data_IF_067836698000
#
_entry.id   IF_067836698000
#
_cell.length_a   1.000
_cell.length_b   1.000
_cell.length_c   1.000
_cell.angle_alpha   90.00
_cell.angle_beta   90.00
_cell.angle_gamma   90.00
#
_symmetry.space_group_name_H-M   'P 1'
#
loop_
_entity.id
_entity.type
_entity.pdbx_description
1 polymer ?
#
# COMPACT_ATOMS: atom_id res chain seq x y z
N UNK A 1 -84.39 51.03 1.48
CA UNK A 1 -84.02 50.38 0.44
C UNK A 1 -82.63 49.54 0.07
N UNK A 2 -82.42 48.94 0.94
CA UNK A 2 -81.13 48.34 1.60
C UNK A 2 -80.33 47.08 0.86
N UNK A 3 -79.70 47.07 -0.23
CA UNK A 3 -78.64 45.48 -0.93
C UNK A 3 -77.56 45.18 -0.05
N UNK A 4 -78.12 43.96 0.47
CA UNK A 4 -77.08 43.17 1.23
C UNK A 4 -76.42 42.21 0.12
N UNK A 5 -74.91 42.37 0.02
CA UNK A 5 -74.25 42.05 -0.93
C UNK A 5 -74.17 39.84 -0.43
N UNK A 6 -74.35 38.98 -1.15
CA UNK A 6 -73.96 37.66 -0.85
C UNK A 6 -72.24 37.58 -0.61
N UNK A 7 -71.82 36.56 0.29
CA UNK A 7 -70.55 36.44 0.39
C UNK A 7 -70.18 35.19 -0.16
N UNK A 8 -70.09 34.75 -1.35
CA UNK A 8 -69.59 33.62 -1.36
C UNK A 8 -68.29 32.77 -1.32
N UNK A 9 -68.11 31.94 -0.34
CA UNK A 9 -67.37 31.49 0.77
C UNK A 9 -66.98 30.25 -0.34
N UNK A 10 -65.45 30.46 -0.94
CA UNK A 10 -64.97 29.80 -1.97
C UNK A 10 -63.94 28.72 -1.24
N UNK A 11 -64.46 27.86 -0.99
CA UNK A 11 -63.61 26.43 -0.24
C UNK A 11 -62.05 25.98 -1.06
N UNK A 12 -61.21 26.21 -0.66
CA UNK A 12 -60.17 25.90 -1.55
C UNK A 12 -59.75 24.52 -1.06
N UNK A 13 -60.04 23.35 -1.27
CA UNK A 13 -59.90 22.01 -0.75
C UNK A 13 -58.20 21.62 -1.13
N UNK A 14 -57.07 22.15 -0.28
CA UNK A 14 -55.47 21.69 -1.06
C UNK A 14 -55.57 20.10 -0.30
N UNK A 15 -55.35 19.55 -1.51
CA UNK A 15 -55.09 17.80 -1.39
C UNK A 15 -54.10 17.46 -1.03
N UNK A 16 -53.36 17.37 0.16
CA UNK A 16 -51.88 17.25 0.09
C UNK A 16 -51.47 15.63 -0.49
N UNK A 17 -50.95 15.63 -1.56
CA UNK A 17 -50.37 14.26 -1.60
C UNK A 17 -48.81 14.17 -1.18
N UNK A 18 -48.99 13.60 -0.07
CA UNK A 18 -47.85 12.89 0.56
C UNK A 18 -47.41 11.95 -0.10
N UNK A 19 -46.56 12.22 -1.03
CA UNK A 19 -45.50 11.08 -2.25
C UNK A 19 -44.54 10.73 -1.16
N UNK A 20 -44.63 9.20 -0.45
CA UNK A 20 -43.62 8.52 0.10
C UNK A 20 -41.95 8.64 -0.62
N UNK A 21 -41.20 9.73 0.04
CA UNK A 21 -39.77 9.69 -0.72
C UNK A 21 -39.15 8.73 0.08
N UNK A 22 -39.03 7.01 -0.54
CA UNK A 22 -38.14 6.30 -0.39
C UNK A 22 -36.85 6.50 -0.81
N UNK A 23 -36.29 7.19 0.22
CA UNK A 23 -34.36 7.28 -0.07
C UNK A 23 -34.27 6.18 -0.08
N UNK A 24 -33.52 5.68 -1.59
CA UNK A 24 -32.73 4.56 -1.88
C UNK A 24 -31.37 4.72 -1.43
N UNK A 25 -31.13 4.20 -0.39
CA UNK A 25 -29.72 4.14 -0.38
C UNK A 25 -29.04 3.59 -0.95
N UNK A 26 -28.67 4.47 -2.19
CA UNK A 26 -27.54 3.86 -3.31
C UNK A 26 -26.32 4.23 -2.07
N UNK A 27 -26.05 2.54 -1.40
CA UNK A 27 -25.09 2.20 -1.15
C UNK A 27 -24.32 1.70 -2.31
N UNK A 28 -23.36 2.73 -2.35
CA UNK A 28 -21.94 2.07 -3.23
C UNK A 28 -21.71 1.25 -2.98
N UNK A 29 -21.71 -0.17 -3.06
CA UNK A 29 -21.18 -1.38 -3.42
C UNK A 29 -19.88 -1.20 -4.61
N UNK A 30 -18.96 -0.80 -4.35
CA UNK A 30 -18.16 -0.43 -5.23
C UNK A 30 -17.48 -2.45 -5.07
N UNK A 31 -18.28 -3.01 -5.90
CA UNK A 31 -17.87 -4.50 -6.07
C UNK A 31 -16.01 -4.56 -6.98
N UNK A 32 -15.40 -4.61 -6.55
CA UNK A 32 -13.91 -4.65 -6.83
C UNK A 32 -14.34 -6.23 -7.82
N UNK A 33 -15.22 -5.66 -9.38
CA UNK A 33 -14.88 -6.77 -10.18
C UNK A 33 -14.13 -7.47 -10.63
N UNK A 34 -14.31 -9.20 -10.63
CA UNK A 34 -13.09 -9.92 -10.21
C UNK A 34 -12.55 -10.00 -11.54
N UNK A 35 -13.06 -9.52 -12.44
CA UNK A 35 -12.45 -8.80 -14.42
C UNK A 35 -11.30 -8.16 -14.20
N UNK A 36 -11.02 -6.98 -12.85
CA UNK A 36 -10.26 -6.58 -12.59
C UNK A 36 -8.95 -6.86 -12.90
N UNK A 37 -8.06 -6.81 -13.33
CA UNK A 37 -6.69 -7.15 -13.31
C UNK A 37 -5.77 -7.12 -11.74
N UNK A 38 -4.83 -7.73 -11.19
CA UNK A 38 -4.04 -8.35 -10.10
C UNK A 38 -2.88 -7.82 -10.65
N UNK A 39 -2.19 -7.15 -10.13
CA UNK A 39 -0.60 -6.43 -10.77
C UNK A 39 -0.23 -6.14 -9.70
N UNK A 40 1.18 -7.22 -9.66
CA UNK A 40 2.15 -6.42 -8.25
C UNK A 40 3.58 -6.44 -9.35
N UNK A 41 4.53 -5.36 -8.11
CA UNK A 41 5.77 -4.96 -8.91
C UNK A 41 6.78 -5.53 -7.16
N UNK A 42 7.52 -6.34 -7.42
CA UNK A 42 8.30 -7.08 -6.30
C UNK A 42 9.75 -6.48 -6.64
N UNK A 43 10.57 -5.87 -5.77
CA UNK A 43 11.80 -5.58 -6.04
C UNK A 43 12.54 -6.07 -4.82
N UNK A 44 13.64 -6.48 -5.04
CA UNK A 44 14.71 -6.94 -3.49
C UNK A 44 15.96 -6.88 -4.06
N UNK A 45 16.83 -6.27 -3.33
CA UNK A 45 18.55 -5.46 -3.24
C UNK A 45 19.02 -5.45 -2.69
N UNK A 46 19.99 -6.72 -2.57
CA UNK A 46 21.08 -7.19 -1.43
C UNK A 46 22.31 -6.90 -1.82
N UNK A 47 22.62 -7.17 -3.23
CA UNK A 47 24.45 -6.65 -3.24
C UNK A 47 24.69 -5.65 -4.04
N UNK A 48 24.41 -4.66 -3.11
CA UNK A 48 25.16 -3.15 -3.06
C UNK A 48 26.32 -2.75 -3.26
N UNK A 49 26.82 -1.83 -4.19
CA UNK A 49 28.41 -1.89 -4.62
C UNK A 49 29.22 -1.17 -3.74
N UNK A 50 28.18 0.37 -2.96
CA UNK A 50 28.92 1.10 -2.03
C UNK A 50 28.00 0.68 -1.00
N UNK A 51 27.13 0.48 -0.55
CA UNK A 51 26.38 0.61 0.72
C UNK A 51 26.22 -1.07 1.22
N UNK A 52 26.28 -1.10 2.60
CA UNK A 52 26.44 -2.61 2.82
C UNK A 52 25.85 -3.77 2.14
N UNK A 53 26.11 -5.19 2.33
CA UNK A 53 25.09 -6.27 1.58
C UNK A 53 24.10 -6.81 2.85
N UNK A 54 22.90 -6.63 2.34
CA UNK A 54 22.01 -7.20 2.99
C UNK A 54 21.85 -8.99 2.84
N UNK A 55 21.73 -9.69 3.69
CA UNK A 55 21.04 -10.83 3.37
C UNK A 55 19.79 -11.63 3.26
N UNK A 56 18.65 -10.87 3.64
CA UNK A 56 17.76 -11.48 3.19
C UNK A 56 16.58 -10.63 1.90
N UNK A 57 16.79 -9.33 1.09
CA UNK A 57 15.88 -8.88 0.77
C UNK A 57 15.60 -9.21 -0.83
N UNK A 58 16.46 -10.47 -1.55
CA UNK A 58 16.63 -11.25 -2.30
C UNK A 58 15.62 -12.50 -2.35
N UNK A 59 15.91 -13.09 -1.03
CA UNK A 59 15.05 -14.17 -0.32
C UNK A 59 13.39 -13.66 -0.32
N UNK A 60 13.25 -12.53 0.48
CA UNK A 60 12.35 -11.85 0.62
C UNK A 60 11.09 -11.67 -0.82
N UNK A 61 11.84 -11.48 -1.84
CA UNK A 61 11.46 -11.09 -2.70
C UNK A 61 10.92 -12.09 -3.70
N UNK A 62 11.86 -13.18 -3.41
CA UNK A 62 11.88 -14.74 -3.79
C UNK A 62 10.60 -14.54 -3.68
N UNK A 63 10.24 -15.01 -2.09
CA UNK A 63 8.90 -15.46 -1.53
C UNK A 63 7.91 -14.43 -1.83
N UNK A 64 7.89 -13.37 -1.73
CA UNK A 64 6.12 -12.62 -2.18
C UNK A 64 6.09 -12.67 -3.47
N UNK A 65 6.97 -12.99 -4.59
CA UNK A 65 6.79 -13.21 -5.28
C UNK A 65 5.88 -14.69 -6.63
N UNK A 66 5.97 -15.55 -5.37
CA UNK A 66 5.90 -16.65 -4.92
C UNK A 66 4.08 -16.95 -4.35
N UNK A 67 4.29 -16.11 -3.31
CA UNK A 67 2.85 -15.81 -3.18
C UNK A 67 2.08 -15.24 -3.39
N UNK A 68 2.32 -13.86 -4.18
CA UNK A 68 1.42 -13.41 -4.85
C UNK A 68 1.18 -13.74 -6.00
N UNK A 69 1.83 -14.50 -6.67
CA UNK A 69 1.58 -15.21 -7.98
C UNK A 69 0.41 -16.28 -7.73
N UNK A 70 0.26 -16.76 -6.47
CA UNK A 70 -0.43 -17.50 -6.38
C UNK A 70 -1.66 -17.61 -5.70
N UNK A 71 -1.61 -16.31 -5.53
CA UNK A 71 -3.07 -15.49 -5.42
C UNK A 71 -3.60 -14.72 -6.10
N UNK A 72 -2.59 -15.60 -7.30
CA UNK A 72 -3.47 -14.77 -9.07
C UNK A 72 -2.72 -13.19 -8.91
N UNK A 73 -1.92 -12.89 -8.55
CA UNK A 73 -1.33 -11.86 -9.42
C UNK A 73 -0.20 -11.92 -10.47
N UNK A 74 -0.46 -11.14 -11.59
CA UNK A 74 0.53 -10.92 -12.60
C UNK A 74 1.89 -10.25 -11.95
N UNK A 75 3.32 -10.59 -11.61
CA UNK A 75 4.38 -9.88 -11.04
C UNK A 75 4.88 -9.44 -12.29
N UNK A 76 5.94 -8.63 -11.54
CA UNK A 76 7.40 -7.88 -12.21
C UNK A 76 7.91 -8.13 -11.08
N UNK A 77 9.17 -8.39 -11.30
CA UNK A 77 9.99 -9.26 -10.03
C UNK A 77 11.50 -8.33 -10.72
N UNK A 78 12.42 -8.14 -9.25
CA UNK A 78 13.20 -7.62 -10.00
C UNK A 78 14.18 -8.01 -8.73
N UNK A 79 15.35 -8.33 -8.65
CA UNK A 79 16.60 -8.80 -8.03
C UNK A 79 17.69 -7.93 -8.11
N UNK A 80 18.69 -7.35 -6.94
CA UNK A 80 19.79 -6.70 -7.26
C UNK A 80 19.42 -5.71 -8.80
N UNK A 81 18.50 -4.71 -8.73
CA UNK A 81 18.16 -4.09 -9.66
C UNK A 81 19.13 -2.94 -9.37
N UNK A 82 19.23 -2.23 -10.74
CA UNK A 82 20.28 -0.60 -10.71
C UNK A 82 19.09 0.55 -10.96
N UNK A 83 19.17 1.61 -10.86
CA UNK A 83 18.25 2.37 -11.03
C UNK A 83 17.75 2.60 -12.04
N UNK A 84 18.13 2.67 -13.10
CA UNK A 84 17.44 2.69 -14.47
C UNK A 84 16.24 1.61 -14.54
N UNK A 85 16.94 0.40 -14.36
CA UNK A 85 15.98 -0.73 -13.92
C UNK A 85 14.67 -0.82 -13.11
N UNK A 86 14.87 -0.16 -11.96
CA UNK A 86 13.65 0.38 -11.02
C UNK A 86 13.22 0.92 -11.85
N UNK A 87 13.19 2.53 -12.47
CA UNK A 87 12.71 3.20 -12.66
C UNK A 87 11.54 2.89 -14.19
N UNK A 88 11.91 1.78 -15.10
CA UNK A 88 11.47 1.05 -16.12
C UNK A 88 10.14 0.08 -15.81
N UNK A 89 10.73 -0.48 -14.51
CA UNK A 89 9.69 -1.40 -13.55
C UNK A 89 8.65 -0.04 -13.14
N UNK A 90 8.73 0.32 -12.71
CA UNK A 90 8.01 1.43 -11.82
C UNK A 90 6.72 1.93 -12.77
N UNK A 91 7.51 2.57 -14.19
CA UNK A 91 6.83 2.52 -15.68
C UNK A 91 6.15 1.79 -15.69
N UNK A 92 6.12 0.76 -16.20
CA UNK A 92 5.84 -0.69 -16.78
C UNK A 92 4.69 -0.90 -15.68
N UNK A 93 4.79 -0.96 -14.37
CA UNK A 93 3.84 -1.21 -13.60
C UNK A 93 2.42 -0.18 -13.55
N UNK A 94 2.91 1.01 -13.21
CA UNK A 94 1.72 2.04 -13.71
C UNK A 94 0.99 1.96 -15.11
N UNK A 95 1.81 1.79 -16.10
CA UNK A 95 1.04 1.42 -17.08
C UNK A 95 -0.05 0.20 -17.40
N UNK A 96 0.40 -0.63 -16.52
CA UNK A 96 -0.29 -1.69 -15.76
C UNK A 96 -2.07 -1.52 -15.25
N UNK A 97 -1.50 -0.77 -14.45
CA UNK A 97 -2.84 -0.11 -13.37
C UNK A 97 -3.47 0.52 -13.95
N UNK A 98 -3.28 1.11 -15.11
CA UNK A 98 -4.46 2.08 -15.77
C UNK A 98 -5.15 1.63 -16.37
N UNK A 99 -5.35 0.01 -16.12
CA UNK A 99 -6.36 -0.89 -17.01
C UNK A 99 -7.72 -1.69 -15.61
N UNK A 100 -7.27 -0.71 -14.78
CA UNK A 100 -8.38 -0.69 -13.19
C UNK A 100 -7.33 -2.18 -12.79
N UNK A 101 -8.26 -2.40 -11.41
CA UNK A 101 -8.13 -3.87 -10.59
C UNK A 101 -7.14 -3.06 -9.46
N UNK A 102 -6.36 -3.82 -9.08
CA UNK A 102 -5.27 -4.01 -7.54
C UNK A 102 -4.31 -3.79 -7.81
N UNK A 103 -3.14 -3.08 -7.53
CA UNK A 103 -1.67 -2.64 -7.62
C UNK A 103 -1.31 -2.85 -5.86
N UNK A 104 0.19 -4.11 -6.10
CA UNK A 104 0.74 -4.31 -5.06
C UNK A 104 2.11 -3.76 -5.60
N UNK A 105 2.78 -3.32 -4.53
CA UNK A 105 4.08 -2.67 -4.82
C UNK A 105 4.83 -3.14 -3.53
N UNK A 106 5.96 -4.32 -3.33
CA UNK A 106 6.84 -4.74 -2.53
C UNK A 106 8.55 -4.27 -2.61
N UNK A 107 8.64 -3.76 -1.65
CA UNK A 107 10.31 -3.74 -1.89
C UNK A 107 11.14 -3.82 -0.58
N UNK A 108 12.02 -4.76 -0.44
CA UNK A 108 13.47 -5.02 0.33
C UNK A 108 14.18 -4.46 0.09
N UNK A 109 15.24 -4.49 1.09
CA UNK A 109 16.71 -3.60 0.91
C UNK A 109 16.95 -1.98 1.54
N UNK A 110 17.45 -1.14 0.95
CA UNK A 110 18.24 -0.65 2.03
C UNK A 110 17.44 1.01 1.39
N UNK A 111 17.02 1.73 2.77
CA UNK A 111 15.85 2.97 2.30
C UNK A 111 16.32 3.90 3.37
N UNK A 112 16.50 4.97 2.97
CA UNK A 112 16.97 6.51 3.53
C UNK A 112 15.74 7.50 3.29
N UNK A 113 15.59 8.00 4.46
CA UNK A 113 14.82 9.37 4.03
C UNK A 113 16.17 10.63 4.55
N UNK A 114 15.67 11.56 3.57
CA UNK A 114 16.46 12.48 3.14
C UNK A 114 15.74 13.86 2.67
N UNK A 115 15.78 14.94 3.15
CA UNK A 115 14.38 16.26 3.01
C UNK A 115 12.89 16.11 3.41
N UNK A 116 12.30 14.59 4.19
CA UNK A 116 11.31 14.64 4.38
C UNK A 116 11.01 13.38 2.72
N UNK A 117 11.03 12.85 2.17
CA UNK A 117 11.34 11.98 1.00
C UNK A 117 11.74 10.59 1.61
N UNK A 118 11.29 9.49 1.17
CA UNK A 118 11.95 8.51 0.88
C UNK A 118 12.37 7.48 -0.17
N UNK A 119 14.05 6.98 0.11
CA UNK A 119 14.18 6.62 -1.27
C UNK A 119 15.02 5.39 -1.08
N UNK A 120 14.33 4.48 -2.26
CA UNK A 120 14.42 3.26 -2.60
C UNK A 120 15.99 3.00 -3.15
N UNK A 121 16.95 2.73 -2.36
CA UNK A 121 18.58 2.27 -2.78
C UNK A 121 18.76 1.14 -3.89
N UNK A 122 18.72 1.92 -5.50
CA UNK A 122 19.47 0.86 -6.19
C UNK A 122 20.48 0.07 -5.73
N UNK A 123 20.69 -1.03 -6.44
CA UNK A 123 22.78 -1.87 -6.17
C UNK A 123 23.36 -0.85 -6.57
N UNK A 124 23.50 0.07 -7.51
CA UNK A 124 24.64 0.85 -7.86
C UNK A 124 24.63 2.04 -7.55
N UNK A 125 23.77 2.69 -6.50
CA UNK A 125 23.91 4.17 -5.71
C UNK A 125 25.02 4.06 -4.78
N UNK A 126 25.80 5.58 -5.27
CA UNK A 126 27.01 5.42 -4.48
C UNK A 126 26.89 7.08 -4.19
N UNK A 127 26.13 7.99 -3.33
CA UNK A 127 25.80 9.14 -3.33
C UNK A 127 26.72 9.14 -2.13
N UNK A 128 27.39 10.83 -2.62
CA UNK A 128 28.76 11.21 -1.64
C UNK A 128 27.77 12.29 -0.66
N UNK A 129 26.85 13.07 -1.10
CA UNK A 129 25.95 13.91 -0.02
C UNK A 129 24.81 13.52 -0.64
N UNK A 130 23.78 14.07 0.82
CA UNK A 130 22.38 13.56 0.91
C UNK A 130 21.98 14.40 -0.41
N UNK A 131 22.10 15.18 -1.26
CA UNK A 131 21.57 15.96 -2.45
C UNK A 131 21.74 14.98 -3.32
N UNK A 132 22.56 14.14 -3.54
CA UNK A 132 22.60 13.13 -4.48
C UNK A 132 21.42 11.97 -4.71
N UNK A 133 21.13 11.67 -3.54
CA UNK A 133 19.88 11.10 -3.48
C UNK A 133 18.64 11.36 -4.52
N UNK A 134 18.64 12.19 -5.21
CA UNK A 134 17.62 12.64 -5.98
C UNK A 134 17.89 12.57 -7.29
N UNK A 135 19.30 11.81 -7.36
CA UNK A 135 20.12 11.43 -8.76
C UNK A 135 19.83 9.77 -8.68
N UNK A 136 20.42 9.45 -7.91
CA UNK A 136 21.39 7.92 -7.66
C UNK A 136 20.39 7.31 -6.83
N UNK A 137 18.70 7.46 -6.38
CA UNK A 137 18.00 6.57 -5.96
C UNK A 137 16.72 6.72 -6.01
N UNK A 138 15.62 6.05 -6.00
CA UNK A 138 13.81 6.00 -6.40
C UNK A 138 13.56 6.51 -5.81
N UNK A 139 13.18 7.59 -5.63
CA UNK A 139 12.02 8.31 -4.62
C UNK A 139 10.48 7.47 -4.71
N UNK A 140 10.13 7.08 -3.24
CA UNK A 140 8.68 6.50 -3.23
C UNK A 140 7.79 7.41 -3.49
N UNK A 141 7.90 8.85 -3.76
CA UNK A 141 6.94 9.92 -4.11
C UNK A 141 6.73 9.55 -5.73
N UNK A 142 7.49 8.77 -6.95
CA UNK A 142 7.95 8.21 -7.78
C UNK A 142 6.77 7.24 -8.14
N UNK A 143 6.64 6.30 -7.35
CA UNK A 143 6.08 5.23 -7.48
C UNK A 143 4.66 5.47 -7.04
N UNK A 144 4.42 6.18 -6.12
CA UNK A 144 2.97 6.81 -5.34
C UNK A 144 2.28 7.74 -6.32
N UNK A 145 3.04 8.92 -7.06
CA UNK A 145 2.73 9.37 -8.27
C UNK A 145 2.04 8.77 -9.48
N UNK A 146 2.77 7.49 -10.03
CA UNK A 146 2.12 6.44 -11.01
C UNK A 146 1.26 5.68 -10.30
N UNK A 147 0.76 5.53 -9.02
CA UNK A 147 -0.12 4.88 -8.46
C UNK A 147 -1.75 5.68 -8.88
N UNK A 148 -1.56 6.85 -7.74
CA UNK A 148 -2.58 7.90 -7.95
C UNK A 148 -3.07 7.89 -9.26
N UNK A 149 -2.19 8.32 -10.49
CA UNK A 149 -2.20 8.71 -11.74
C UNK A 149 -3.23 7.84 -12.56
N UNK A 150 -2.95 6.29 -12.21
CA UNK A 150 -3.49 5.11 -12.34
C UNK A 150 -4.89 5.00 -12.18
N UNK A 151 -5.26 5.41 -11.12
CA UNK A 151 -7.19 5.92 -10.89
C UNK A 151 -7.48 4.37 -10.44
N UNK A 152 -6.61 3.25 -10.61
CA UNK A 152 -7.08 2.08 -10.17
C UNK A 152 -8.03 1.62 -8.94
N UNK A 153 -8.45 0.49 -8.70
CA UNK A 153 -9.36 0.04 -7.27
C UNK A 153 -8.54 0.31 -6.08
N UNK A 154 -7.53 0.17 -6.11
CA UNK A 154 -7.01 -0.08 -4.32
C UNK A 154 -5.42 -0.46 -5.57
N UNK A 155 -4.68 0.29 -3.87
CA UNK A 155 -3.44 0.28 -3.77
C UNK A 155 -2.53 -0.21 -2.96
N UNK A 156 -1.39 -1.13 -2.53
CA UNK A 156 -0.84 -1.54 -1.31
C UNK A 156 0.46 -1.28 -1.41
N UNK A 157 1.39 -0.90 -0.80
CA UNK A 157 2.83 -0.22 -0.95
C UNK A 157 3.38 -0.98 0.44
N UNK A 158 4.18 -2.20 0.16
CA UNK A 158 4.97 -2.97 1.34
C UNK A 158 6.27 -2.17 1.31
N UNK A 159 7.13 -1.97 2.17
CA UNK A 159 8.38 -1.42 2.56
C UNK A 159 8.66 -2.17 3.68
N UNK A 160 10.13 -3.13 3.75
CA UNK A 160 10.64 -4.04 3.72
C UNK A 160 12.34 -3.71 3.75
N UNK A 161 12.34 -2.01 4.23
CA UNK A 161 13.79 -1.33 4.21
C UNK A 161 13.89 -1.35 5.84
N UNK A 162 15.60 -2.14 5.84
CA UNK A 162 16.26 -1.36 6.91
C UNK A 162 16.42 0.45 6.72
N UNK A 163 15.86 0.65 7.91
CA UNK A 163 16.55 1.77 8.02
C UNK A 163 17.67 2.63 8.70
N UNK A 164 18.70 2.20 8.59
CA UNK A 164 20.03 2.79 8.91
C UNK A 164 20.42 3.10 7.50
N UNK A 165 20.62 4.67 7.66
CA UNK A 165 21.49 4.80 6.01
C UNK A 165 23.16 4.51 6.23
N UNK A 166 22.91 3.32 5.17
CA UNK A 166 24.74 3.00 4.58
C UNK A 166 25.69 4.03 4.80
N UNK A 167 25.44 5.17 4.25
CA UNK A 167 26.41 6.85 4.34
C UNK A 167 26.09 7.61 5.06
N UNK A 168 26.78 6.75 6.88
CA UNK A 168 26.17 7.49 7.40
C UNK A 168 27.35 8.47 7.93
N UNK A 169 28.62 8.48 6.94
CA UNK A 169 29.65 9.47 7.44
C UNK A 169 29.74 10.56 6.51
N UNK A 170 28.90 10.31 5.54
CA UNK A 170 28.60 11.56 4.55
C UNK A 170 27.64 12.38 5.12
N UNK A 171 26.19 12.12 5.33
CA UNK A 171 25.10 12.33 5.46
C UNK A 171 25.06 13.00 6.92
N UNK A 172 24.92 14.55 7.24
CA UNK A 172 25.11 15.08 8.38
C UNK A 172 23.64 15.01 9.11
N UNK A 173 22.33 15.25 7.80
CA UNK A 173 20.97 15.47 8.07
C UNK A 173 20.09 14.11 8.20
N UNK A 174 20.46 12.97 7.96
CA UNK A 174 19.63 12.09 7.57
C UNK A 174 18.88 11.29 8.78
N UNK A 175 17.88 11.68 9.18
CA UNK A 175 17.47 11.05 10.01
C UNK A 175 16.90 9.44 10.44
N UNK A 176 16.45 9.24 11.33
CA UNK A 176 16.81 7.54 11.33
C UNK A 176 15.49 7.06 10.78
N UNK A 177 15.45 6.08 10.17
CA UNK A 177 14.04 5.23 9.39
C UNK A 177 13.32 6.42 8.38
N UNK A 178 12.56 5.81 7.34
CA UNK A 178 11.97 5.93 6.67
C UNK A 178 10.77 7.38 7.31
N UNK A 179 10.99 8.38 6.48
CA UNK A 179 9.60 9.46 6.98
C UNK A 179 8.23 8.23 6.67
N UNK A 180 6.90 8.48 7.62
CA UNK A 180 5.52 8.52 7.58
C UNK A 180 5.02 9.27 6.28
N UNK A 181 5.05 8.77 5.33
CA UNK A 181 3.74 9.30 4.10
C UNK A 181 2.59 9.40 4.43
N UNK A 182 1.82 10.43 3.88
CA UNK A 182 0.36 9.99 3.82
C UNK A 182 -0.33 9.13 2.82
N UNK A 183 -0.63 8.45 2.87
CA UNK A 183 -1.26 7.40 1.76
C UNK A 183 -2.32 8.19 0.94
N UNK A 184 -2.27 8.38 -0.64
CA UNK A 184 -3.27 8.59 -1.34
C UNK A 184 -4.44 7.97 -1.19
N UNK A 185 -5.17 8.43 -1.76
CA UNK A 185 -6.57 7.83 -1.63
C UNK A 185 -6.45 6.38 -2.81
N UNK A 186 -7.11 5.64 -1.67
CA UNK A 186 -7.01 4.20 -2.16
C UNK A 186 -6.24 3.26 -2.27
N UNK A 187 -5.04 3.81 -0.97
CA UNK A 187 -3.90 3.36 -0.68
C UNK A 187 -3.85 2.90 0.44
N UNK A 188 -2.95 1.93 1.02
CA UNK A 188 -2.71 1.44 2.34
C UNK A 188 -0.50 1.13 1.78
N UNK A 189 -0.03 2.04 2.81
CA UNK A 189 0.75 1.38 3.19
C UNK A 189 1.35 0.97 4.21
N UNK A 190 2.37 0.05 4.10
CA UNK A 190 3.18 -0.69 5.10
C UNK A 190 4.65 -0.84 5.59
N UNK A 191 5.20 -0.55 6.81
CA UNK A 191 6.01 -0.34 7.01
C UNK A 191 6.86 -1.29 7.84
N UNK A 192 7.37 -2.45 7.55
CA UNK A 192 8.34 -3.03 8.84
C UNK A 192 8.80 -2.33 10.04
N UNK A 193 8.93 -1.21 10.06
CA UNK A 193 9.46 -1.01 11.57
C UNK A 193 8.38 0.68 11.48
N UNK A 194 8.06 0.68 12.60
CA UNK A 194 7.79 2.30 13.07
C UNK A 194 8.80 3.38 12.55
N UNK A 195 8.12 4.52 12.42
CA UNK A 195 9.31 5.97 11.85
C UNK A 195 10.47 6.00 13.01
N UNK A 196 11.67 6.03 12.68
CA UNK A 196 12.42 6.15 13.78
C UNK A 196 13.46 5.07 13.78
N UNK A 197 13.22 3.89 13.60
CA UNK A 197 13.22 2.54 14.26
C UNK A 197 14.37 1.31 13.29
N UNK A 198 14.69 0.60 13.52
CA UNK A 198 15.76 -0.14 12.77
C UNK A 198 14.44 -1.36 12.66
N UNK A 199 14.51 -2.31 11.10
CA UNK A 199 14.19 -3.52 11.08
C UNK A 199 15.33 -4.67 11.45
N UNK A 200 14.96 -5.84 11.68
CA UNK A 200 15.97 -6.38 12.36
C UNK A 200 15.73 -7.62 11.04
N UNK A 201 17.04 -8.15 10.59
CA UNK A 201 17.27 -9.19 9.29
C UNK A 201 16.84 -10.27 9.56
N UNK A 202 16.19 -10.35 11.33
CA UNK A 202 15.98 -12.18 11.25
C UNK A 202 17.11 -13.20 11.21
N UNK A 203 16.89 -14.07 11.64
CA UNK A 203 18.18 -15.09 11.66
C UNK A 203 17.51 -16.34 10.39
N UNK A 204 16.10 -15.92 9.81
CA UNK A 204 15.98 -17.10 8.82
C UNK A 204 16.25 -17.04 7.67
N UNK A 205 15.22 -17.59 6.84
CA UNK A 205 16.12 -17.16 5.28
C UNK A 205 15.83 -15.94 4.95
N UNK A 206 14.27 -15.74 5.35
CA UNK A 206 13.64 -14.22 4.93
C UNK A 206 13.28 -13.40 6.23
N UNK A 207 13.34 -12.40 5.88
CA UNK A 207 12.99 -10.82 6.89
C UNK A 207 11.85 -11.22 7.82
N UNK A 208 12.35 -11.24 9.54
CA UNK A 208 11.13 -10.97 10.08
C UNK A 208 9.73 -10.54 9.34
N UNK A 209 9.45 -9.67 9.40
CA UNK A 209 8.14 -9.28 8.47
C UNK A 209 7.92 -9.44 7.69
N UNK A 210 8.89 -9.87 6.59
CA UNK A 210 7.70 -10.48 5.15
C UNK A 210 7.59 -12.08 5.41
N UNK A 211 8.37 -12.74 6.23
CA UNK A 211 8.18 -14.20 7.13
C UNK A 211 6.59 -13.73 7.46
N UNK A 212 6.29 -13.27 8.37
CA UNK A 212 5.33 -13.08 8.84
C UNK A 212 4.23 -12.56 8.12
N UNK A 213 4.26 -11.56 6.99
CA UNK A 213 3.25 -10.96 6.06
C UNK A 213 2.71 -12.17 4.98
N UNK A 214 3.50 -12.87 4.68
CA UNK A 214 3.45 -14.45 3.71
C UNK A 214 2.99 -15.39 4.44
N UNK A 215 2.60 -15.40 5.84
CA UNK A 215 2.03 -16.62 6.59
C UNK A 215 0.30 -15.87 6.85
N UNK A 216 0.36 -14.78 6.83
CA UNK A 216 -0.82 -13.91 7.44
C UNK A 216 -1.96 -13.83 6.15
N UNK A 217 -1.28 -13.52 4.84
CA UNK A 217 -2.03 -12.95 3.63
C UNK A 217 -2.41 -14.45 3.03
N UNK A 218 -1.92 -15.09 3.00
CA UNK A 218 -2.41 -16.27 2.72
C UNK A 218 -3.98 -17.48 3.87
N UNK A 219 -4.41 -16.49 5.03
CA UNK A 219 -5.65 -16.95 5.71
C UNK A 219 -6.70 -16.13 4.96
N UNK A 220 -7.76 -17.10 4.77
CA UNK A 220 -8.92 -16.75 4.08
C UNK A 220 -9.87 -15.96 5.13
N UNK A 221 -10.33 -15.10 4.36
CA UNK A 221 -11.54 -14.16 5.34
C UNK A 221 -10.81 -13.09 6.02
N UNK A 222 -9.70 -13.06 5.79
CA UNK A 222 -8.59 -11.97 6.94
C UNK A 222 -8.95 -10.52 5.60
N UNK A 223 -9.68 -9.37 6.32
CA UNK A 223 -9.40 -7.94 5.64
C UNK A 223 -8.12 -7.74 5.41
N UNK A 224 -7.51 -7.01 4.82
CA UNK A 224 -6.05 -6.36 5.29
C UNK A 224 -5.75 -5.58 6.14
N UNK A 225 -6.44 -5.12 6.50
CA UNK A 225 -6.62 -4.31 7.71
C UNK A 225 -6.11 -5.13 9.01
N UNK A 226 -6.68 -6.39 9.15
CA UNK A 226 -6.95 -7.96 10.33
C UNK A 226 -5.26 -8.26 9.64
N UNK A 227 -4.90 -8.79 8.35
CA UNK A 227 -3.82 -9.08 8.09
C UNK A 227 -2.70 -8.09 8.89
N UNK A 228 -2.58 -6.97 8.50
CA UNK A 228 -1.67 -6.66 8.89
C UNK A 228 -1.38 -6.06 10.58
N UNK A 229 -2.70 -5.98 10.97
CA UNK A 229 -2.47 -6.16 12.63
C UNK A 229 -1.97 -7.09 12.92
N UNK A 230 -2.43 -8.46 12.54
CA UNK A 230 -1.59 -9.85 12.96
C UNK A 230 -0.20 -10.11 12.71
N UNK A 231 0.28 -9.31 11.31
CA UNK A 231 1.67 -9.05 10.96
C UNK A 231 2.34 -8.37 12.31
N UNK A 232 2.10 -7.35 12.56
CA UNK A 232 2.32 -6.11 13.63
C UNK A 232 2.38 -7.00 15.31
N UNK A 233 1.40 -8.12 15.37
CA UNK A 233 1.22 -8.72 16.90
C UNK A 233 2.44 -9.50 16.74
N UNK A 234 2.64 -10.40 15.50
CA UNK A 234 3.63 -11.62 15.01
C UNK A 234 4.98 -10.89 15.52
N UNK A 235 5.10 -9.57 14.57
CA UNK A 235 6.19 -9.13 14.34
C UNK A 235 6.73 -8.91 16.09
N UNK A 236 5.92 -7.88 16.74
CA UNK A 236 6.56 -7.34 18.00
C UNK A 236 6.85 -8.21 18.55
N UNK A 237 5.98 -9.38 18.94
CA UNK A 237 6.12 -10.65 19.97
C UNK A 237 7.43 -11.32 19.79
N UNK A 238 8.01 -11.92 18.51
CA UNK A 238 9.10 -12.39 17.95
C UNK A 238 10.16 -11.61 18.27
N UNK A 239 10.09 -10.10 17.77
CA UNK A 239 11.56 -9.64 18.27
C UNK A 239 11.77 -8.96 19.62
N UNK A 240 10.09 -9.91 20.64
CA UNK A 240 10.43 -9.19 21.76
C UNK A 240 10.58 -7.47 22.11
N UNK A 241 9.42 -6.66 21.14
CA UNK A 241 9.32 -5.40 21.03
C UNK A 241 10.00 -4.86 20.16
N UNK A 242 11.09 -5.29 19.54
CA UNK A 242 12.48 -4.44 18.97
C UNK A 242 11.68 -3.86 17.61
N UNK A 243 10.55 -4.76 17.43
CA UNK A 243 10.27 -4.09 15.64
C UNK A 243 8.79 -3.92 15.72
N UNK A 244 8.40 -2.91 15.61
CA UNK A 244 6.78 -2.99 15.39
C UNK A 244 6.40 -2.26 13.98
N UNK A 245 5.85 -3.11 13.15
CA UNK A 245 5.27 -2.43 12.12
C UNK A 245 4.39 -1.62 12.10
N UNK A 246 4.37 -0.47 11.02
CA UNK A 246 3.35 0.37 10.59
C UNK A 246 2.91 0.33 9.71
N UNK A 247 1.91 1.07 9.87
CA UNK A 247 0.87 1.45 9.07
C UNK A 247 0.28 2.45 8.30
N UNK A 248 -0.39 2.77 7.19
CA UNK A 248 -0.61 4.53 6.98
C UNK A 248 -2.24 4.24 5.79
N UNK A 249 -3.48 4.26 5.86
CA UNK A 249 -4.57 3.52 5.06
C UNK A 249 -4.92 4.98 5.02
N UNK A 250 -5.75 4.88 3.62
CA UNK A 250 -6.96 5.73 3.03
C UNK A 250 -7.97 4.79 2.01
N UNK A 251 -8.02 3.61 2.48
CA UNK A 251 -8.56 2.57 1.81
C UNK A 251 -10.55 2.74 1.96
N UNK A 252 -11.28 2.92 0.68
CA UNK A 252 -12.64 3.18 1.02
C UNK A 252 -13.02 1.52 0.55
N UNK A 253 -12.99 0.74 1.10
CA UNK A 253 -13.80 -1.15 1.48
C UNK A 253 -12.85 -1.85 1.86
N UNK A 254 -13.29 -3.17 1.44
CA UNK A 254 -12.77 -4.24 2.29
C UNK A 254 -11.84 -5.06 1.09
N UNK A 255 -10.48 -5.49 1.02
CA UNK A 255 -9.56 -5.95 0.29
C UNK A 255 -9.63 -6.95 1.25
N UNK A 256 -9.40 -8.75 0.29
CA UNK A 256 -9.03 -10.08 1.09
C UNK A 256 -8.07 -10.64 -0.25
N UNK A 257 -6.56 -10.80 0.42
CA UNK A 257 -6.00 -11.92 -0.41
C UNK A 257 -6.22 -12.75 -1.16
N UNK A 258 -7.18 -13.81 0.18
CA UNK A 258 -7.84 -15.04 -0.36
C UNK A 258 -9.49 -14.19 0.41
N UNK A 259 -10.48 -14.49 -0.42
CA UNK A 259 -11.71 -13.82 -0.14
C UNK A 259 -12.23 -15.25 1.33
N UNK A 260 -13.23 -14.70 1.68
CA UNK A 260 -14.07 -15.31 2.58
C UNK A 260 -14.48 -16.69 2.40
N UNK A 261 -14.80 -17.72 2.71
CA UNK A 261 -15.81 -18.75 2.34
C UNK A 261 -16.93 -18.16 1.83
N UNK A 262 -17.60 -18.60 0.66
CA UNK A 262 -18.70 -17.79 0.40
C UNK A 262 -19.89 -18.72 1.77
N UNK A 263 -20.51 -18.58 2.42
CA UNK A 263 -21.96 -18.83 3.32
C UNK A 263 -23.12 -19.10 2.10
N UNK A 264 -23.40 -20.74 1.82
CA UNK A 264 -24.85 -20.58 0.98
C UNK A 264 -26.09 -19.84 1.78
N UNK A 265 -26.27 -19.19 1.02
CA UNK A 265 -27.39 -18.15 1.45
C UNK A 265 -28.15 -18.75 2.10
N UNK A 266 -29.08 -18.89 3.37
CA UNK A 266 -30.09 -19.73 3.35
C UNK A 266 -31.16 -19.18 2.29
N UNK A 267 -32.03 -20.40 1.99
CA UNK A 267 -32.75 -20.43 1.20
C UNK A 267 -34.10 -20.14 2.05
#
# INVERSE_FOLDING_TARGET
MRHTPVKLLLALAILLFTLPLSATERGVKRETSDTAGRHALVIGNSDYEAAGKLANPVNDADAMERSLKSLGFEVIALKNAGQREMERAITKFGRKLRKGGIGIFFYAGHGIQAGGENYMLPVDANPTVEDDLRYEAVALGRLLNQMADAQNGMNLVILDACRNNPFKRSFRSASKGLAQVTAPTGTFISYATAPGSVAADGTGKNGLYTSKLIANMNTPGLSIESVFKRVRSDVQKESNGKQVPWDSSSLVGDFYFVPPDEKPEPA
#
